data_IF_844798593707
#
_entry.id   IF_844798593707
#
_cell.length_a   1.000
_cell.length_b   1.000
_cell.length_c   1.000
_cell.angle_alpha   90.00
_cell.angle_beta   90.00
_cell.angle_gamma   90.00
#
_symmetry.space_group_name_H-M   'P 1'
#
loop_
_entity.id
_entity.type
_entity.pdbx_description
1 polymer ?
#
# COMPACT_ATOMS: atom_id res chain seq x y z
N UNK A 1 35.69 -10.55 10.27
CA UNK A 1 35.03 -11.83 9.46
C UNK A 1 33.73 -11.21 9.88
N UNK A 2 32.95 -11.18 11.06
CA UNK A 2 31.66 -10.71 11.37
C UNK A 2 31.43 -9.29 11.20
N UNK A 3 32.21 -8.58 11.38
CA UNK A 3 31.73 -7.02 10.89
C UNK A 3 31.73 -6.87 9.32
N UNK A 4 32.27 -7.25 8.88
CA UNK A 4 32.62 -7.35 6.93
C UNK A 4 31.43 -8.09 6.74
N UNK A 5 30.69 -9.35 7.32
CA UNK A 5 29.38 -9.75 7.26
C UNK A 5 28.01 -8.56 7.55
N UNK A 6 28.13 -8.20 8.87
CA UNK A 6 27.63 -7.21 9.25
C UNK A 6 27.26 -6.30 8.43
N UNK A 7 28.14 -5.55 7.75
CA UNK A 7 28.46 -4.55 6.85
C UNK A 7 27.97 -4.88 5.55
N UNK A 8 27.72 -5.81 4.61
CA UNK A 8 26.88 -6.31 3.66
C UNK A 8 25.74 -6.59 3.80
N UNK A 9 25.25 -7.50 5.29
CA UNK A 9 24.32 -7.11 5.55
C UNK A 9 23.18 -6.18 5.38
N UNK A 10 23.61 -5.06 6.17
CA UNK A 10 23.29 -3.72 6.08
C UNK A 10 23.29 -3.25 4.96
N UNK A 11 24.37 -3.25 3.88
CA UNK A 11 23.81 -2.86 2.51
C UNK A 11 22.86 -3.16 1.75
N UNK A 12 22.74 -4.57 1.40
CA UNK A 12 21.72 -5.51 1.20
C UNK A 12 20.45 -5.13 1.93
N UNK A 13 20.30 -5.10 3.02
CA UNK A 13 18.96 -4.61 3.91
C UNK A 13 18.16 -3.17 2.87
N UNK A 14 19.27 -1.99 3.26
CA UNK A 14 19.10 -0.84 2.89
C UNK A 14 18.67 -0.86 1.19
N UNK A 15 19.40 -2.03 0.55
CA UNK A 15 19.14 -1.87 -0.96
C UNK A 15 17.69 -2.21 -1.13
N UNK A 16 17.14 -3.02 0.04
CA UNK A 16 15.46 -3.68 -0.25
C UNK A 16 14.77 -2.91 0.23
N UNK A 17 15.39 -1.98 1.57
CA UNK A 17 14.14 -0.80 2.09
C UNK A 17 13.89 0.33 0.84
N UNK A 18 14.85 0.75 -0.10
CA UNK A 18 14.52 1.65 -1.35
C UNK A 18 13.76 0.93 -2.38
N UNK A 19 14.23 -0.39 -2.68
CA UNK A 19 13.14 -0.95 -3.70
C UNK A 19 11.57 -0.91 -3.08
N UNK A 20 11.78 -1.36 -1.67
CA UNK A 20 10.57 -1.44 -1.41
C UNK A 20 9.65 -0.05 -1.34
N UNK A 21 10.60 1.52 -1.35
CA UNK A 21 9.96 2.39 -1.12
C UNK A 21 9.74 2.71 -2.61
N UNK A 22 10.38 2.84 -3.68
CA UNK A 22 10.04 2.93 -5.08
C UNK A 22 8.69 1.97 -5.30
N UNK A 23 8.53 0.71 -4.81
CA UNK A 23 7.31 -0.04 -5.28
C UNK A 23 6.10 0.51 -4.39
N UNK A 24 6.64 1.38 -3.65
CA UNK A 24 5.26 2.32 -2.78
C UNK A 24 5.00 3.33 -3.23
N UNK A 25 5.89 3.94 -4.09
CA UNK A 25 5.60 5.17 -4.64
C UNK A 25 4.29 4.91 -5.98
N UNK A 26 4.83 3.56 -7.10
CA UNK A 26 4.19 3.43 -7.88
C UNK A 26 2.76 3.09 -7.60
N UNK A 27 2.70 2.64 -6.56
CA UNK A 27 1.72 1.48 -5.90
C UNK A 27 0.82 3.22 -5.05
N UNK A 28 0.88 4.08 -4.60
CA UNK A 28 0.72 5.45 -4.51
C UNK A 28 0.36 6.08 -5.58
N UNK A 29 0.81 6.55 -6.84
CA UNK A 29 0.22 6.77 -7.69
C UNK A 29 -0.63 6.55 -8.68
N UNK A 30 -0.88 4.79 -8.38
CA UNK A 30 -1.88 4.10 -9.15
C UNK A 30 -3.12 3.96 -8.11
N UNK A 31 -3.08 4.42 -6.95
CA UNK A 31 -4.27 4.51 -6.19
C UNK A 31 -5.54 5.30 -6.90
N UNK A 32 -4.93 6.25 -6.86
CA UNK A 32 -5.31 7.40 -6.87
C UNK A 32 -6.59 7.44 -8.11
N UNK A 33 -7.16 6.89 -9.03
CA UNK A 33 -7.76 6.21 -10.25
C UNK A 33 -8.76 5.11 -10.01
N UNK A 34 -8.64 4.51 -8.65
CA UNK A 34 -9.39 3.34 -8.48
C UNK A 34 -10.55 3.36 -8.53
N UNK A 35 -11.05 4.38 -7.49
CA UNK A 35 -12.75 4.61 -7.36
C UNK A 35 -13.45 5.13 -8.61
N UNK A 36 -12.71 5.87 -9.64
CA UNK A 36 -13.27 6.02 -11.04
C UNK A 36 -13.62 5.00 -12.15
N UNK A 37 -12.13 4.25 -11.62
CA UNK A 37 -12.13 3.24 -12.34
C UNK A 37 -13.25 2.30 -12.11
N UNK A 38 -13.56 1.57 -10.76
CA UNK A 38 -14.95 1.11 -10.29
C UNK A 38 -16.03 1.26 -9.99
N UNK A 39 -16.47 3.04 -10.10
CA UNK A 39 -17.11 3.58 -10.72
C UNK A 39 -17.60 3.07 -11.82
N UNK A 40 -17.05 3.76 -12.90
CA UNK A 40 -17.15 3.19 -14.30
C UNK A 40 -17.32 1.69 -14.82
N UNK A 41 -16.75 0.70 -14.35
CA UNK A 41 -17.25 -0.39 -14.01
C UNK A 41 -18.59 -0.91 -13.98
N UNK A 42 -19.01 -0.49 -12.82
CA UNK A 42 -20.47 -0.46 -12.57
C UNK A 42 -21.09 -0.06 -13.20
N UNK A 43 -21.02 1.37 -13.56
CA UNK A 43 -21.76 2.32 -14.20
C UNK A 43 -22.42 1.30 -15.75
N UNK A 44 -20.93 0.73 -16.71
CA UNK A 44 -21.19 -0.01 -17.50
C UNK A 44 -22.48 -1.63 -17.10
N UNK A 45 -21.90 -2.11 -16.20
CA UNK A 45 -22.47 -3.45 -16.09
C UNK A 45 -24.08 -2.94 -15.70
N UNK A 46 -24.54 -1.63 -15.06
CA UNK A 46 -25.91 -1.61 -15.23
C UNK A 46 -26.41 -1.28 -16.32
N UNK A 47 -25.45 -0.30 -17.31
CA UNK A 47 -26.32 0.29 -18.15
C UNK A 47 -26.35 -0.54 -19.61
N UNK A 48 -25.94 -1.82 -19.74
CA UNK A 48 -25.90 -2.96 -20.36
C UNK A 48 -27.61 -3.62 -20.74
N UNK A 49 -28.25 -3.96 -19.36
CA UNK A 49 -29.15 -4.36 -19.74
C UNK A 49 -30.37 -3.01 -19.26
N UNK A 50 -30.07 -1.93 -19.06
CA UNK A 50 -31.15 -0.94 -19.03
C UNK A 50 -30.86 -0.20 -20.13
N UNK A 51 -31.85 0.88 -20.67
CA UNK A 51 -31.21 1.95 -21.40
C UNK A 51 -31.31 3.06 -20.82
N UNK A 52 -29.69 3.46 -21.23
CA UNK A 52 -28.18 4.34 -20.75
C UNK A 52 -29.29 5.66 -19.50
N UNK A 53 -30.78 5.99 -19.63
CA UNK A 53 -30.99 7.08 -18.97
C UNK A 53 -31.74 6.61 -18.06
N UNK A 54 -32.02 5.29 -17.24
CA UNK A 54 -32.55 5.40 -16.06
C UNK A 54 -31.52 4.69 -14.86
N UNK A 55 -30.45 4.93 -15.06
CA UNK A 55 -29.05 4.82 -14.48
C UNK A 55 -29.56 5.69 -13.25
N UNK A 56 -30.26 4.94 -11.75
CA UNK A 56 -30.40 6.12 -10.53
C UNK A 56 -28.99 6.24 -9.62
N UNK A 57 -28.40 7.62 -10.60
CA UNK A 57 -26.99 8.00 -10.07
C UNK A 57 -27.22 8.43 -8.48
N UNK A 58 -28.35 8.52 -7.82
CA UNK A 58 -27.83 8.36 -6.12
C UNK A 58 -27.53 6.86 -5.74
N UNK A 59 -28.39 6.03 -6.50
CA UNK A 59 -28.11 4.74 -5.81
C UNK A 59 -26.47 3.87 -6.66
N UNK A 60 -26.34 4.53 -7.64
CA UNK A 60 -24.73 4.26 -7.78
C UNK A 60 -23.27 4.95 -7.09
N UNK A 61 -23.90 6.01 -6.74
CA UNK A 61 -22.92 6.64 -5.56
C UNK A 61 -22.86 5.61 -4.45
N UNK A 62 -24.14 5.44 -3.87
CA UNK A 62 -24.38 4.47 -2.44
C UNK A 62 -23.47 3.36 -2.90
N UNK A 63 -23.82 2.54 -3.81
CA UNK A 63 -23.26 1.16 -4.49
C UNK A 63 -21.53 1.17 -4.43
N UNK A 64 -21.22 2.75 -4.78
CA UNK A 64 -19.67 3.20 -5.25
C UNK A 64 -18.83 3.63 -3.28
N UNK A 65 -19.82 3.94 -2.48
CA UNK A 65 -19.01 4.56 -1.60
C UNK A 65 -18.70 3.10 -0.60
N UNK A 66 -19.21 2.61 -0.63
CA UNK A 66 -18.68 1.53 0.12
C UNK A 66 -17.50 0.40 -0.14
N UNK A 67 -17.31 0.42 -1.46
CA UNK A 67 -16.23 -0.58 -1.57
C UNK A 67 -14.91 0.51 -1.70
N UNK A 68 -15.05 2.25 -1.92
CA UNK A 68 -14.32 3.22 -2.40
C UNK A 68 -13.91 3.48 -0.76
N UNK A 69 -14.38 3.12 -0.01
CA UNK A 69 -13.79 3.32 1.47
C UNK A 69 -13.16 1.94 1.87
N UNK A 70 -13.83 0.96 1.65
CA UNK A 70 -12.91 -0.44 1.90
C UNK A 70 -10.95 -0.86 0.89
N UNK A 71 -11.44 0.43 -0.34
CA UNK A 71 -10.40 0.08 -0.87
C UNK A 71 -9.04 1.25 -0.67
N UNK A 72 -9.45 2.41 0.27
CA UNK A 72 -8.23 2.97 0.46
C UNK A 72 -7.70 2.91 1.09
N UNK A 73 -5.93 2.91 0.55
CA UNK A 73 -5.26 2.86 1.16
C UNK A 73 -4.26 3.60 1.81
N UNK A 74 -4.74 4.96 1.66
CA UNK A 74 -3.89 6.11 2.05
C UNK A 74 -3.04 6.03 3.58
N UNK A 75 -3.77 5.24 4.45
CA UNK A 75 -3.10 5.64 5.67
C UNK A 75 -2.09 4.31 5.81
N UNK A 76 -2.52 3.23 4.91
CA UNK A 76 -1.23 2.19 5.20
C UNK A 76 0.15 2.37 4.40
N UNK A 77 -0.10 3.23 3.26
CA UNK A 77 1.42 3.90 2.32
C UNK A 77 1.69 4.77 3.36
N UNK A 78 1.10 5.78 3.99
CA UNK A 78 1.95 6.58 5.10
C UNK A 78 2.34 5.84 5.87
N UNK A 79 2.14 5.03 6.68
CA UNK A 79 2.40 4.18 7.71
C UNK A 79 3.79 3.58 6.98
N UNK A 80 3.70 2.79 6.27
CA UNK A 80 4.60 2.09 5.38
C UNK A 80 5.84 2.89 4.85
N UNK A 81 5.66 4.25 4.22
CA UNK A 81 6.86 4.77 4.09
C UNK A 81 7.27 5.18 5.56
N UNK A 82 6.46 5.64 6.75
CA UNK A 82 7.49 5.94 8.16
C UNK A 82 7.88 4.98 8.53
N UNK A 83 7.83 3.75 8.59
CA UNK A 83 8.59 1.97 8.98
C UNK A 83 10.05 2.20 8.51
N UNK A 84 9.38 2.42 6.87
CA UNK A 84 10.63 2.44 5.92
C UNK A 84 11.77 3.44 6.09
N UNK A 85 11.61 4.74 6.94
CA UNK A 85 12.63 5.65 7.06
C UNK A 85 13.03 5.49 8.57
N UNK A 86 12.24 4.67 9.45
CA UNK A 86 12.50 3.96 10.97
C UNK A 86 13.50 3.18 10.77
N UNK A 87 13.78 2.32 9.34
CA UNK A 87 14.37 0.76 9.13
C UNK A 87 16.08 1.56 8.43
N UNK A 88 15.45 2.31 8.29
CA UNK A 88 17.09 3.14 7.20
C UNK A 88 17.84 3.93 8.50
N UNK A 89 17.16 4.75 9.55
CA UNK A 89 18.03 5.13 10.34
C UNK A 89 18.44 4.33 11.41
N UNK A 90 17.65 2.98 11.78
CA UNK A 90 18.12 2.00 12.94
C UNK A 90 19.06 1.18 11.84
N UNK A 91 19.59 0.90 11.13
CA UNK A 91 20.14 0.32 10.21
C UNK A 91 21.74 1.00 10.03
N UNK A 92 21.33 2.42 10.03
CA UNK A 92 22.40 3.02 9.98
C UNK A 92 23.16 3.54 11.30
N UNK A 93 22.46 2.94 12.70
CA UNK A 93 22.94 3.79 13.97
C UNK A 93 23.82 2.43 14.57
N UNK A 94 24.62 3.03 15.83
CA UNK A 94 25.21 2.35 16.49
C UNK A 94 24.25 1.10 17.49
N UNK A 95 25.18 0.25 18.30
CA UNK A 95 23.99 -0.59 19.14
C UNK A 95 23.48 -1.91 18.89
N UNK A 96 22.96 -2.41 20.24
CA UNK A 96 22.05 -3.29 19.61
C UNK A 96 20.65 -3.12 19.37
N UNK A 97 20.50 -3.82 17.92
CA UNK A 97 19.31 -3.02 17.26
C UNK A 97 18.01 -3.93 17.18
N UNK A 98 18.39 -5.88 17.49
CA UNK A 98 17.73 -6.46 17.32
C UNK A 98 16.10 -5.97 16.98
N UNK A 99 15.74 -6.22 18.50
CA UNK A 99 14.24 -5.71 19.02
C UNK A 99 13.62 -4.83 17.74
N UNK A 100 14.01 -3.58 18.05
CA UNK A 100 13.57 -2.94 17.47
C UNK A 100 13.17 -3.21 15.67
N UNK A 101 14.36 -3.74 15.03
CA UNK A 101 14.34 -4.30 13.75
C UNK A 101 13.47 -4.99 13.63
N UNK A 102 12.95 -5.93 14.46
CA UNK A 102 12.41 -7.33 14.14
C UNK A 102 10.81 -6.68 14.54
N UNK A 103 10.08 -5.86 15.55
CA UNK A 103 9.33 -4.80 15.69
C UNK A 103 9.07 -4.13 14.11
N UNK A 104 9.72 -3.46 13.33
CA UNK A 104 9.56 -2.33 12.58
C UNK A 104 9.24 -3.36 10.70
N UNK A 105 10.03 -4.58 10.60
CA UNK A 105 9.84 -5.62 10.33
C UNK A 105 8.05 -6.55 10.32
N UNK A 106 7.91 -6.49 11.38
CA UNK A 106 6.34 -7.32 11.27
C UNK A 106 5.20 -5.81 11.44
N UNK A 107 5.86 -4.61 11.40
CA UNK A 107 4.70 -3.25 11.08
C UNK A 107 4.73 -3.00 9.53
N UNK A 108 6.21 -3.05 8.59
CA UNK A 108 6.40 -3.04 7.40
C UNK A 108 5.72 -4.36 6.55
N UNK A 109 5.68 -5.23 7.30
CA UNK A 109 4.54 -6.20 6.71
C UNK A 109 3.40 -6.55 6.65
N UNK A 110 2.78 -5.72 8.12
CA UNK A 110 1.03 -5.60 8.56
C UNK A 110 1.06 -4.52 7.37
N UNK A 111 1.38 -3.79 7.00
CA UNK A 111 0.92 -2.63 6.22
C UNK A 111 0.86 -2.92 4.78
N UNK A 112 1.69 -3.43 4.33
CA UNK A 112 2.09 -4.16 3.06
C UNK A 112 0.60 -5.04 2.38
N UNK A 113 0.52 -6.25 3.48
CA UNK A 113 -0.30 -7.14 3.49
C UNK A 113 -2.02 -6.33 3.64
N UNK A 114 -1.91 -4.94 4.35
CA UNK A 114 -3.65 -4.81 4.13
C UNK A 114 -3.84 -3.79 3.23
N UNK A 115 -2.35 -3.05 2.56
CA UNK A 115 -2.29 -2.52 0.79
C UNK A 115 -2.88 -3.56 -0.13
N UNK A 116 -2.23 -4.80 0.28
CA UNK A 116 -2.50 -6.30 -0.72
C UNK A 116 -3.72 -6.41 -0.67
N UNK A 117 -4.43 -6.65 0.44
CA UNK A 117 -6.03 -7.39 0.47
C UNK A 117 -7.12 -5.93 -0.02
N UNK A 118 -7.19 -4.96 0.09
CA UNK A 118 -7.76 -3.78 -0.29
C UNK A 118 -7.36 -3.10 -1.33
N UNK A 119 -6.29 -3.83 -1.70
CA UNK A 119 -6.33 -3.32 -3.81
C UNK A 119 -7.10 -4.48 -4.23
N UNK A 120 -6.76 -5.90 -3.97
CA UNK A 120 -7.31 -7.37 -4.43
C UNK A 120 -8.70 -7.10 -4.32
N UNK A 121 -9.43 -6.28 -3.88
CA UNK A 121 -10.90 -6.37 -3.38
C UNK A 121 -11.67 -5.74 -4.83
N UNK A 122 -11.10 -5.28 -5.77
CA UNK A 122 -11.62 -4.19 -6.82
C UNK A 122 -11.68 -5.00 -8.42
#
# INVERSE_FOLDING_TARGET
MRAVEGHELQKEMLARVERIRSQVEIIESGSGGIVAAYRDKLRARISEPLDKNNVDEARLAQEVAYPAERSDITEEITRLKSHLIQLSELLGGDGEIGKKLDFLLQETNREANTILSKSAEL
#
